data_IF_657757426916
#
_entry.id   IF_657757426916
#
_cell.length_a   1.000
_cell.length_b   1.000
_cell.length_c   1.000
_cell.angle_alpha   90.00
_cell.angle_beta   90.00
_cell.angle_gamma   90.00
#
_symmetry.space_group_name_H-M   'P 1'
#
loop_
_entity.id
_entity.type
_entity.pdbx_description
1 polymer ?
#
# COMPACT_ATOMS: atom_id res chain seq x y z
N UNK A 1 3.69 3.55 -2.90
CA UNK A 1 2.01 4.34 -2.55
C UNK A 1 1.69 3.23 -1.54
N UNK A 2 1.27 4.60 -0.90
CA UNK A 2 0.90 4.24 0.68
C UNK A 2 -0.62 3.46 0.90
N UNK A 3 -0.61 2.25 1.53
CA UNK A 3 -1.89 1.79 2.00
C UNK A 3 -3.26 1.94 2.41
N UNK A 4 -2.58 3.94 2.53
CA UNK A 4 -3.54 4.50 3.05
C UNK A 4 -4.34 5.19 1.86
N UNK A 5 -4.23 5.26 0.75
CA UNK A 5 -4.95 5.48 -0.57
C UNK A 5 -5.98 4.44 -0.94
N UNK A 6 -5.37 2.85 -0.26
CA UNK A 6 -6.49 1.84 -0.51
C UNK A 6 -7.63 1.63 0.93
N UNK A 7 -6.98 1.86 1.93
CA UNK A 7 -8.11 1.77 2.86
C UNK A 7 -9.24 2.83 2.83
N UNK A 8 -8.23 4.19 3.14
CA UNK A 8 -9.53 5.39 2.50
C UNK A 8 -10.00 5.37 1.45
N UNK A 9 -9.95 4.88 0.63
CA UNK A 9 -10.75 4.38 -1.03
C UNK A 9 -11.88 4.35 -0.91
N UNK A 10 -12.50 3.68 0.38
CA UNK A 10 -13.10 2.95 0.65
C UNK A 10 -15.08 4.26 1.11
N UNK A 11 -13.92 5.11 1.79
CA UNK A 11 -14.48 6.25 2.51
C UNK A 11 -14.55 7.78 1.76
N UNK A 12 -13.58 7.39 0.96
CA UNK A 12 -13.61 8.39 0.03
C UNK A 12 -14.55 8.74 -1.29
N UNK A 13 -15.10 7.40 -1.66
CA UNK A 13 -16.48 7.27 -2.42
C UNK A 13 -17.77 7.86 -2.00
N UNK A 14 -17.49 8.03 -0.58
CA UNK A 14 -18.48 8.86 0.00
C UNK A 14 -18.02 10.59 -0.53
N UNK A 15 -19.23 11.55 -0.51
CA UNK A 15 -18.68 12.94 -0.44
C UNK A 15 -18.35 13.48 1.01
N UNK A 16 -17.56 13.45 1.74
CA UNK A 16 -17.38 13.59 2.93
C UNK A 16 -17.30 14.97 2.86
N UNK A 17 -18.34 15.64 3.30
CA UNK A 17 -18.09 17.09 4.05
C UNK A 17 -17.83 17.52 5.15
N UNK A 18 -17.93 18.45 5.65
CA UNK A 18 -17.44 19.03 7.71
C UNK A 18 -18.74 18.63 8.07
N UNK A 19 -20.17 18.18 7.48
CA UNK A 19 -21.24 18.22 8.42
C UNK A 19 -21.59 16.53 8.41
N UNK A 20 -20.97 15.75 7.45
CA UNK A 20 -20.94 14.16 7.87
C UNK A 20 -19.59 13.22 7.89
N UNK A 21 -18.58 14.39 8.13
CA UNK A 21 -17.13 13.77 8.37
C UNK A 21 -17.14 12.99 9.68
N UNK A 22 -17.95 13.26 10.67
CA UNK A 22 -17.75 12.32 11.98
C UNK A 22 -18.77 11.01 11.68
N UNK A 23 -19.31 10.71 10.69
CA UNK A 23 -19.81 9.56 10.39
C UNK A 23 -19.40 8.70 9.85
N UNK A 24 -17.89 9.01 9.35
CA UNK A 24 -17.00 8.18 8.23
C UNK A 24 -16.00 8.62 8.69
N UNK A 25 -15.31 9.00 9.90
CA UNK A 25 -13.99 9.05 9.80
C UNK A 25 -13.53 9.30 11.71
N UNK A 26 -13.02 7.95 11.58
CA UNK A 26 -12.62 7.68 13.55
C UNK A 26 -11.06 8.53 13.39
N UNK A 27 -10.84 8.97 14.89
CA UNK A 27 -9.83 9.46 14.83
C UNK A 27 -8.46 9.33 14.79
N UNK A 28 -8.81 7.64 14.56
CA UNK A 28 -7.55 7.15 13.94
C UNK A 28 -7.40 7.33 12.53
N UNK A 29 -8.19 7.46 11.90
CA UNK A 29 -8.11 8.04 10.27
C UNK A 29 -7.64 9.40 9.72
N UNK A 30 -7.93 10.59 11.01
CA UNK A 30 -7.84 11.80 10.75
C UNK A 30 -6.21 11.93 10.87
N UNK A 31 -5.55 10.94 12.22
CA UNK A 31 -3.89 11.22 12.35
C UNK A 31 -3.27 10.15 11.05
N UNK A 32 -3.70 9.60 10.90
CA UNK A 32 -3.07 8.95 9.67
C UNK A 32 -3.10 9.70 8.65
N UNK A 33 -4.18 10.37 8.07
CA UNK A 33 -4.63 10.75 7.20
C UNK A 33 -3.52 12.37 7.04
N UNK A 34 -3.32 12.91 8.31
CA UNK A 34 -2.39 14.03 8.87
C UNK A 34 -1.08 13.09 8.45
N UNK A 35 -0.78 12.45 9.22
CA UNK A 35 0.58 11.72 8.70
C UNK A 35 1.11 11.81 7.46
N UNK A 36 0.36 11.27 6.66
CA UNK A 36 0.55 11.02 5.11
C UNK A 36 0.50 11.94 4.41
N UNK A 37 -0.10 12.99 4.89
CA UNK A 37 0.05 14.63 4.48
C UNK A 37 1.76 15.11 4.75
N UNK A 38 1.95 15.69 5.77
CA UNK A 38 3.02 15.75 6.71
C UNK A 38 4.38 14.82 5.94
N UNK A 39 4.30 13.64 5.36
CA UNK A 39 5.00 13.14 4.53
C UNK A 39 5.03 13.02 2.96
N UNK A 40 4.41 14.27 2.23
CA UNK A 40 4.47 14.35 1.22
C UNK A 40 3.37 14.54 0.16
N UNK A 41 1.76 13.84 1.38
CA UNK A 41 0.67 13.09 0.56
C UNK A 41 -0.03 14.49 0.01
N UNK A 42 0.54 15.74 0.08
CA UNK A 42 -0.90 17.18 0.15
C UNK A 42 -0.85 17.11 -1.24
N UNK A 43 0.12 16.83 -2.71
CA UNK A 43 -0.29 17.25 -4.05
C UNK A 43 -0.88 16.23 -4.45
N UNK A 44 -0.74 15.18 -4.04
CA UNK A 44 -1.37 14.09 -4.25
C UNK A 44 -3.22 14.24 -4.12
N UNK A 45 -3.58 14.57 -2.52
CA UNK A 45 -4.62 14.73 -2.16
C UNK A 45 -5.08 16.32 -2.80
N UNK A 46 -4.49 16.98 -2.79
CA UNK A 46 -5.05 18.21 -3.72
C UNK A 46 -5.39 17.69 -4.87
N UNK A 47 -4.70 17.51 -6.30
CA UNK A 47 -5.00 16.61 -7.07
C UNK A 47 -6.24 15.46 -7.18
N UNK A 48 -6.24 14.53 -6.22
CA UNK A 48 -7.58 13.42 -6.09
C UNK A 48 -8.77 13.91 -5.47
N UNK A 49 -8.68 15.56 -4.60
CA UNK A 49 -10.11 16.14 -4.81
C UNK A 49 -10.79 16.57 -5.61
N UNK A 50 -9.69 17.40 -6.92
CA UNK A 50 -10.45 18.07 -7.96
C UNK A 50 -11.24 17.10 -9.30
N UNK A 51 -11.05 15.88 -8.91
CA UNK A 51 -11.61 14.69 -10.13
C UNK A 51 -12.68 14.56 -9.63
N UNK A 52 -13.46 14.35 -10.59
CA UNK A 52 -15.30 13.73 -11.11
C UNK A 52 -14.93 12.53 -10.30
N UNK A 53 -16.63 11.97 -9.40
CA UNK A 53 -16.34 10.68 -8.90
C UNK A 53 -15.85 9.70 -9.90
N UNK A 54 -16.24 9.88 -11.06
CA UNK A 54 -15.71 8.60 -11.70
C UNK A 54 -14.48 8.25 -11.86
N UNK A 55 -13.59 9.28 -12.37
CA UNK A 55 -12.24 9.40 -12.04
C UNK A 55 -11.75 9.15 -10.70
N UNK A 56 -12.36 9.37 -9.59
CA UNK A 56 -11.98 8.40 -8.62
C UNK A 56 -12.51 7.33 -8.12
N UNK A 57 -13.21 6.70 -8.59
CA UNK A 57 -13.64 5.35 -8.35
C UNK A 57 -12.88 4.76 -9.18
N UNK A 58 -12.62 5.04 -10.74
CA UNK A 58 -11.63 4.30 -11.47
C UNK A 58 -10.18 4.07 -10.67
N UNK A 59 -9.68 5.29 -10.20
CA UNK A 59 -8.23 5.40 -9.59
C UNK A 59 -8.03 4.43 -8.41
N UNK A 60 -8.99 4.20 -7.68
CA UNK A 60 -9.18 3.29 -6.71
C UNK A 60 -9.73 2.19 -6.89
N UNK A 61 -10.41 1.82 -7.64
CA UNK A 61 -10.49 0.55 -8.83
C UNK A 61 -9.00 -0.03 -9.40
N UNK A 62 -8.35 0.66 -10.04
CA UNK A 62 -7.07 0.44 -10.40
C UNK A 62 -6.39 0.36 -9.24
N UNK A 63 -6.19 0.88 -8.18
CA UNK A 63 -5.39 0.63 -6.78
C UNK A 63 -5.88 -0.60 -6.30
N UNK A 64 -6.99 -1.18 -5.88
CA UNK A 64 -7.46 -2.34 -5.80
C UNK A 64 -6.92 -3.36 -5.81
N UNK A 65 -6.72 -3.37 -7.45
CA UNK A 65 -6.46 -4.35 -8.39
C UNK A 65 -4.66 -4.53 -9.24
N UNK A 66 -4.08 -3.48 -8.22
CA UNK A 66 -2.77 -3.68 -8.05
C UNK A 66 -2.30 -4.74 -7.24
N UNK A 67 -1.27 -5.69 -7.66
CA UNK A 67 -0.62 -6.91 -7.09
C UNK A 67 0.49 -6.06 -5.91
N UNK A 68 0.48 -6.64 -4.63
CA UNK A 68 1.56 -6.08 -3.58
C UNK A 68 2.64 -6.65 -3.86
N UNK A 69 2.56 -7.56 -3.80
CA UNK A 69 4.01 -8.50 -4.82
C UNK A 69 3.56 -9.55 -6.16
N UNK A 70 4.90 -9.42 -6.65
CA UNK A 70 4.72 -10.12 -8.07
C UNK A 70 5.85 -11.79 -7.77
N UNK A 71 5.95 -12.61 -8.34
CA UNK A 71 6.59 -13.83 -8.69
C UNK A 71 7.19 -13.70 -9.97
N UNK A 72 8.53 -14.19 -10.47
CA UNK A 72 9.20 -14.16 -11.35
C UNK A 72 9.85 -15.07 -11.65
N UNK A 73 9.55 -16.28 -12.87
CA UNK A 73 11.05 -17.19 -12.98
C UNK A 73 11.27 -16.88 -14.01
N UNK A 74 12.75 -16.55 -13.94
CA UNK A 74 13.75 -16.41 -15.19
C UNK A 74 15.23 -16.93 -14.82
N UNK A 75 15.59 -17.84 -15.84
CA UNK A 75 16.87 -18.72 -16.13
C UNK A 75 16.93 -19.73 -14.64
N UNK A 76 15.86 -20.21 -14.52
CA UNK A 76 15.55 -21.46 -13.41
C UNK A 76 15.96 -20.93 -11.87
N UNK A 77 15.61 -19.78 -12.00
CA UNK A 77 15.65 -18.60 -10.73
C UNK A 77 13.94 -18.12 -10.22
N UNK A 78 13.53 -18.37 -9.20
CA UNK A 78 12.33 -17.54 -8.91
C UNK A 78 12.72 -15.74 -8.33
N UNK A 79 12.57 -15.19 -8.45
CA UNK A 79 12.40 -13.46 -7.95
C UNK A 79 11.15 -13.33 -7.28
N UNK A 80 10.92 -12.29 -6.34
CA UNK A 80 10.37 -11.87 -5.34
C UNK A 80 10.10 -10.73 -5.51
N UNK A 81 9.16 -9.53 -6.45
CA UNK A 81 9.36 -8.35 -6.79
C UNK A 81 8.39 -7.49 -5.70
N UNK A 82 8.90 -7.04 -4.23
CA UNK A 82 8.11 -6.36 -3.42
C UNK A 82 8.58 -4.44 -4.28
N UNK A 83 7.28 -3.89 -2.91
CA UNK A 83 7.41 -2.56 -3.16
C UNK A 83 8.74 -1.98 -2.36
N UNK A 84 8.82 -2.40 -0.94
CA UNK A 84 9.78 -2.10 -0.17
C UNK A 84 10.55 -3.55 0.04
N UNK A 85 10.66 -4.28 1.20
CA UNK A 85 10.94 -5.29 1.73
C UNK A 85 10.28 -6.63 2.10
N UNK A 86 10.31 -7.80 2.59
CA UNK A 86 9.99 -8.97 2.96
C UNK A 86 9.07 -8.59 4.09
N UNK A 87 9.56 -7.02 5.08
CA UNK A 87 9.25 -7.48 6.44
C UNK A 87 10.32 -8.13 7.31
N UNK A 88 9.80 -8.67 8.74
CA UNK A 88 10.45 -9.57 9.40
C UNK A 88 10.50 -10.73 8.31
N UNK A 89 11.02 -11.51 7.45
CA UNK A 89 11.60 -12.10 6.93
C UNK A 89 11.80 -13.85 7.55
N UNK A 90 10.60 -14.58 7.05
CA UNK A 90 10.82 -15.98 7.84
C UNK A 90 10.67 -17.00 6.70
N UNK A 91 11.64 -18.14 6.33
CA UNK A 91 12.02 -19.07 5.39
C UNK A 91 10.63 -19.91 5.62
N UNK A 92 9.96 -20.05 6.56
CA UNK A 92 8.60 -20.84 6.66
C UNK A 92 7.22 -19.65 6.41
N UNK A 93 7.29 -18.42 6.16
CA UNK A 93 6.28 -17.58 6.02
C UNK A 93 5.71 -17.78 4.87
N UNK A 94 4.74 -18.05 4.13
CA UNK A 94 4.02 -18.01 2.82
C UNK A 94 4.16 -16.91 2.38
N UNK A 95 4.40 -16.05 0.93
CA UNK A 95 4.19 -14.64 0.77
C UNK A 95 2.77 -13.93 0.97
N UNK A 96 1.94 -14.85 0.75
CA UNK A 96 0.70 -14.77 1.33
C UNK A 96 -0.10 -14.42 2.60
N UNK A 97 0.93 -14.76 3.61
CA UNK A 97 0.48 -14.67 5.10
C UNK A 97 1.37 -13.50 5.38
N UNK A 98 2.06 -12.35 4.60
CA UNK A 98 2.55 -10.72 5.18
C UNK A 98 1.66 -10.16 4.85
N UNK A 99 1.51 -9.37 6.04
CA UNK A 99 0.81 -8.43 6.16
C UNK A 99 1.32 -7.15 5.29
N UNK A 100 0.12 -6.47 4.53
CA UNK A 100 0.41 -5.10 3.22
C UNK A 100 1.39 -4.06 4.04
N UNK A 101 1.77 -4.18 5.36
CA UNK A 101 2.97 -3.15 6.07
C UNK A 101 3.78 -3.66 6.01
N UNK A 102 4.55 -4.95 5.92
CA UNK A 102 5.50 -5.54 6.04
C UNK A 102 5.66 -5.57 4.55
N UNK A 103 5.28 -5.23 3.85
CA UNK A 103 5.53 -5.48 1.81
C UNK A 103 5.43 -4.14 1.50
N UNK A 104 5.17 -3.06 2.08
CA UNK A 104 5.15 -1.64 1.26
C UNK A 104 5.96 -0.50 2.46
N UNK A 105 5.80 -0.94 3.51
CA UNK A 105 6.52 0.43 4.30
C UNK A 105 7.80 0.05 5.12
N UNK A 106 8.36 -1.15 4.96
CA UNK A 106 9.69 -1.78 5.69
C UNK A 106 10.72 -1.70 4.95
N UNK A 107 11.81 -1.66 5.52
CA UNK A 107 13.21 -0.83 4.93
C UNK A 107 13.63 -2.18 4.86
N UNK A 108 14.40 -2.12 3.57
CA UNK A 108 15.27 -3.35 2.96
C UNK A 108 16.78 -3.33 3.80
N UNK A 109 17.00 -4.13 4.66
CA UNK A 109 18.44 -4.37 5.29
C UNK A 109 18.93 -5.24 4.19
N UNK A 110 20.07 -4.55 3.50
CA UNK A 110 20.92 -4.69 2.50
C UNK A 110 22.43 -6.23 3.03
N UNK A 111 22.11 -6.12 4.19
CA UNK A 111 22.95 -6.51 5.16
C UNK A 111 22.75 -8.39 5.15
N UNK A 112 21.37 -8.47 5.47
CA UNK A 112 20.82 -9.66 5.20
C UNK A 112 20.73 -10.75 4.09
N UNK A 113 20.67 -11.90 4.25
CA UNK A 113 20.42 -12.60 3.41
C UNK A 113 19.02 -13.72 3.90
N UNK A 114 18.51 -13.23 2.99
CA UNK A 114 16.65 -13.43 3.55
C UNK A 114 16.29 -14.79 2.63
N UNK A 115 16.66 -15.41 1.67
CA UNK A 115 16.93 -16.58 1.02
C UNK A 115 18.01 -17.53 1.29
N UNK A 116 18.34 -19.05 1.89
CA UNK A 116 19.13 -19.82 1.97
C UNK A 116 19.29 -20.53 0.80
N UNK A 117 18.32 -20.72 -0.31
CA UNK A 117 18.63 -21.48 -1.24
C UNK A 117 18.76 -20.56 -2.74
N UNK A 118 19.38 -20.56 -3.33
CA UNK A 118 20.45 -20.39 -4.70
C UNK A 118 19.66 -19.81 -5.51
N UNK A 119 18.29 -20.50 -5.85
CA UNK A 119 17.00 -20.49 -6.84
C UNK A 119 16.18 -19.10 -5.89
N UNK A 120 16.43 -18.48 -4.86
CA UNK A 120 15.29 -17.44 -4.90
C UNK A 120 16.15 -16.25 -4.57
N UNK A 121 15.34 -15.00 -4.99
CA UNK A 121 16.16 -14.04 -5.13
C UNK A 121 15.12 -12.86 -4.85
#
# INVERSE_FOLDING_TARGET
MNLWCIQYSKKLAVEITSENCENYLETDDILKYNQWIQNGGYNTANQFSKLSQNEKANILNYLRNSSIYETIDYNNKEYILVHADLGEYSPDKALEDYELDELIDHRADYSKRYFQNANKY
#
